data_IF_247439759977
#
_entry.id   IF_247439759977
#
_cell.length_a   1.000
_cell.length_b   1.000
_cell.length_c   1.000
_cell.angle_alpha   90.00
_cell.angle_beta   90.00
_cell.angle_gamma   90.00
#
_symmetry.space_group_name_H-M   'P 1'
#
loop_
_entity.id
_entity.type
_entity.pdbx_description
1 polymer ?
#
# COMPACT_ATOMS: atom_id res chain seq x y z
N UNK A 1 -6.05 -22.08 4.79
CA UNK A 1 -6.33 -20.66 5.69
C UNK A 1 -4.82 -20.29 6.89
N UNK A 2 -4.41 -19.22 5.60
CA UNK A 2 -3.03 -18.95 6.49
C UNK A 2 -3.47 -18.24 7.43
N UNK A 3 -3.56 -18.15 9.07
CA UNK A 3 -3.54 -17.61 10.36
C UNK A 3 -2.16 -16.99 10.88
N UNK A 4 -1.47 -17.03 9.93
CA UNK A 4 0.30 -16.81 10.07
C UNK A 4 0.35 -15.13 10.29
N UNK A 5 0.07 -14.54 12.06
CA UNK A 5 0.24 -12.94 11.62
C UNK A 5 1.54 -13.19 12.01
N UNK A 6 2.52 -14.13 12.07
CA UNK A 6 3.87 -14.08 11.70
C UNK A 6 4.52 -13.02 10.90
N UNK A 7 5.29 -12.01 11.53
CA UNK A 7 5.80 -10.24 10.47
C UNK A 7 4.57 -9.08 10.39
N UNK A 8 3.11 -9.45 10.72
CA UNK A 8 2.76 -8.16 11.33
C UNK A 8 2.97 -7.00 12.17
N UNK A 9 3.05 -5.78 11.88
CA UNK A 9 3.15 -4.74 12.91
C UNK A 9 1.90 -5.35 13.77
N UNK A 10 2.56 -5.38 14.93
CA UNK A 10 1.68 -5.17 16.53
C UNK A 10 -0.11 -4.44 16.06
N UNK A 11 0.04 -3.11 15.63
CA UNK A 11 -0.79 -2.51 15.02
C UNK A 11 -1.81 -2.85 14.15
N UNK A 12 -1.84 -3.68 13.37
CA UNK A 12 -2.58 -4.67 12.45
C UNK A 12 -2.74 -5.90 13.03
N UNK A 13 -2.19 -6.46 14.05
CA UNK A 13 -2.99 -8.03 14.32
C UNK A 13 -3.49 -8.24 15.42
N UNK A 14 -3.58 -6.75 16.22
CA UNK A 14 -4.97 -7.32 17.13
C UNK A 14 -5.95 -6.05 17.24
N UNK A 15 -6.65 -5.36 16.26
CA UNK A 15 -7.43 -4.29 14.98
C UNK A 15 -8.47 -5.09 15.09
N UNK A 16 -9.73 -4.73 15.43
CA UNK A 16 -10.99 -4.29 14.81
C UNK A 16 -11.35 -3.53 13.80
N UNK A 17 -10.36 -2.49 13.91
CA UNK A 17 -10.33 -1.54 12.39
C UNK A 17 -10.83 -2.38 11.39
N UNK A 18 -11.19 -1.79 10.10
CA UNK A 18 -10.69 -2.34 8.34
C UNK A 18 -9.56 -1.62 8.54
N UNK A 19 -8.56 -2.98 7.76
CA UNK A 19 -7.38 -2.54 6.93
C UNK A 19 -7.10 -2.61 5.75
N UNK A 20 -6.69 -0.64 5.44
CA UNK A 20 -6.14 -0.72 3.87
C UNK A 20 -5.13 -0.83 3.51
N UNK A 21 -4.48 -1.33 2.42
CA UNK A 21 -3.13 -1.86 2.17
C UNK A 21 -2.73 -0.84 1.04
N UNK A 22 -1.79 0.07 1.19
CA UNK A 22 -1.39 0.98 0.39
C UNK A 22 -0.56 0.91 -0.67
N UNK A 23 -0.56 0.51 -1.75
CA UNK A 23 0.60 -0.13 -2.58
C UNK A 23 0.99 0.37 -3.76
N UNK A 24 2.15 0.69 -4.47
CA UNK A 24 2.66 1.41 -5.67
C UNK A 24 4.15 1.35 -5.58
N UNK A 25 4.61 1.81 -6.84
CA UNK A 25 6.37 1.76 -7.53
C UNK A 25 6.67 2.59 -6.38
N UNK A 26 8.01 2.52 -6.41
CA UNK A 26 8.55 3.90 -5.66
C UNK A 26 8.56 5.01 -6.51
N UNK A 27 8.54 6.14 -5.94
CA UNK A 27 8.38 7.26 -6.42
C UNK A 27 7.28 8.12 -6.96
N UNK A 28 6.02 7.23 -6.71
CA UNK A 28 4.83 7.77 -6.97
C UNK A 28 4.29 8.69 -6.30
N UNK A 29 4.78 9.28 -4.97
CA UNK A 29 4.71 9.90 -4.36
C UNK A 29 2.83 9.08 -3.20
N UNK A 30 3.65 7.59 -3.20
CA UNK A 30 2.89 7.21 -2.52
C UNK A 30 2.67 7.77 -1.04
N UNK A 31 4.35 8.16 -0.47
CA UNK A 31 4.27 8.27 0.97
C UNK A 31 3.49 9.86 1.18
N UNK A 32 3.90 10.72 -0.09
CA UNK A 32 2.87 12.08 0.64
C UNK A 32 1.38 11.67 0.27
N UNK A 33 0.34 10.94 -0.43
CA UNK A 33 -0.50 10.26 -0.17
C UNK A 33 -0.87 9.31 1.65
N UNK A 34 -0.02 8.72 1.43
CA UNK A 34 -0.11 8.28 3.20
C UNK A 34 -0.28 9.22 4.02
N UNK A 35 1.15 10.53 4.03
CA UNK A 35 0.57 11.48 4.82
C UNK A 35 -0.83 12.54 4.86
N UNK A 36 -0.76 12.86 3.82
CA UNK A 36 -2.48 13.51 3.87
C UNK A 36 -3.57 12.77 4.21
N UNK A 37 -3.34 11.25 4.33
CA UNK A 37 -4.69 10.57 4.56
C UNK A 37 -4.67 9.83 6.14
N UNK A 38 -3.58 10.00 6.82
CA UNK A 38 -2.86 9.73 8.15
C UNK A 38 -3.30 10.91 9.07
N UNK A 39 -3.01 12.37 8.23
CA UNK A 39 -2.72 13.40 8.90
C UNK A 39 -1.52 13.10 9.37
N UNK A 40 -0.50 12.48 9.53
CA UNK A 40 0.91 11.99 9.94
C UNK A 40 0.83 11.55 11.25
N UNK A 41 -0.49 10.89 11.36
CA UNK A 41 -0.81 9.90 12.74
C UNK A 41 -0.21 8.64 12.35
N UNK A 42 0.85 8.18 12.60
CA UNK A 42 1.18 7.24 12.21
C UNK A 42 2.24 6.26 12.60
N UNK A 43 2.69 4.94 12.95
CA UNK A 43 4.09 4.38 13.87
C UNK A 43 4.59 3.53 12.53
N UNK A 44 5.92 4.15 13.08
CA UNK A 44 6.63 3.70 12.16
C UNK A 44 7.79 2.49 12.50
N UNK A 45 8.49 1.76 11.48
CA UNK A 45 9.12 0.98 12.46
C UNK A 45 9.39 -0.51 11.21
N UNK A 46 10.06 -1.30 11.14
CA UNK A 46 10.49 -2.30 10.22
C UNK A 46 9.38 -3.59 10.80
N UNK A 47 9.12 -4.37 9.26
CA UNK A 47 8.56 -5.79 9.24
C UNK A 47 9.20 -6.72 10.07
N UNK A 48 8.94 -7.74 11.01
CA UNK A 48 9.42 -8.49 11.71
C UNK A 48 9.90 -9.48 10.98
N UNK A 49 11.26 -9.50 11.33
CA UNK A 49 12.23 -10.43 10.45
C UNK A 49 12.85 -9.53 9.36
N UNK A 50 12.62 -8.91 9.31
CA UNK A 50 12.89 -7.86 7.76
C UNK A 50 14.01 -6.25 7.94
N UNK A 51 14.41 -6.25 7.17
CA UNK A 51 15.24 -4.64 7.36
C UNK A 51 14.15 -3.43 6.55
N UNK A 52 13.67 -4.36 5.98
CA UNK A 52 12.44 -3.24 5.54
C UNK A 52 11.27 -2.15 6.07
N UNK A 53 11.36 -0.76 5.65
CA UNK A 53 10.54 -0.22 6.78
C UNK A 53 9.17 -0.46 6.59
N UNK A 54 8.28 -0.08 7.74
CA UNK A 54 7.23 -0.34 7.72
C UNK A 54 6.53 0.70 8.30
N UNK A 55 5.07 0.83 7.67
CA UNK A 55 4.45 2.20 8.26
C UNK A 55 2.63 1.74 8.55
N UNK A 56 2.28 2.43 10.05
CA UNK A 56 0.88 2.37 9.91
C UNK A 56 0.03 3.55 10.47
N UNK A 57 -0.60 3.48 9.75
CA UNK A 57 -1.56 4.98 10.29
C UNK A 57 -2.70 4.81 10.50
N UNK A 58 -3.47 5.47 11.17
CA UNK A 58 -5.23 5.48 11.11
C UNK A 58 -5.52 6.91 10.11
N UNK A 59 -6.44 6.72 9.65
CA UNK A 59 -7.40 7.62 8.75
C UNK A 59 -8.54 7.47 9.08
N UNK A 60 -9.48 8.90 9.88
CA UNK A 60 -10.94 9.04 10.64
C UNK A 60 -11.32 9.97 9.28
N UNK A 61 -12.29 9.44 8.60
CA UNK A 61 -13.78 10.57 7.80
C UNK A 61 -14.93 9.80 8.44
N UNK A 62 -15.60 10.90 8.71
CA UNK A 62 -17.66 10.85 9.14
C UNK A 62 -17.32 9.97 10.20
N UNK A 63 -16.38 10.38 11.84
CA UNK A 63 -16.47 9.80 12.27
C UNK A 63 -15.87 8.45 12.71
N UNK A 64 -15.88 7.63 11.66
CA UNK A 64 -14.95 6.23 10.94
C UNK A 64 -13.79 6.32 11.20
N UNK A 65 -13.07 5.14 11.15
CA UNK A 65 -11.64 5.03 11.62
C UNK A 65 -11.14 3.98 10.61
N UNK A 66 -9.96 4.17 9.38
CA UNK A 66 -9.43 3.07 9.42
C UNK A 66 -7.90 2.49 9.78
N UNK A 67 -6.95 1.66 9.46
CA UNK A 67 -5.70 1.67 9.43
C UNK A 67 -5.43 1.44 8.08
N UNK A 68 -4.33 2.18 7.55
CA UNK A 68 -3.89 2.51 6.41
C UNK A 68 -2.03 1.65 6.73
N UNK A 69 -1.84 0.73 6.23
CA UNK A 69 -0.30 0.23 5.87
C UNK A 69 -0.22 0.51 4.71
N UNK A 70 0.87 1.09 5.00
CA UNK A 70 2.28 1.53 3.77
C UNK A 70 3.24 0.18 3.14
N UNK A 71 2.89 -0.10 2.68
CA UNK A 71 3.71 -1.10 2.06
C UNK A 71 4.91 -0.86 1.00
N UNK A 72 5.91 -1.45 1.27
CA UNK A 72 7.02 -0.88 0.55
C UNK A 72 6.98 -0.80 -0.75
N UNK A 73 7.26 0.24 -1.59
CA UNK A 73 7.90 0.52 -2.89
C UNK A 73 8.17 -0.64 -3.43
N UNK A 74 7.20 -0.79 -4.64
CA UNK A 74 7.61 -2.62 -5.23
C UNK A 74 6.83 -2.23 -6.75
N UNK A 75 7.65 -3.14 -7.41
CA UNK A 75 7.30 -3.07 -8.87
C UNK A 75 6.53 -3.98 -9.27
N UNK A 76 6.39 -4.93 -8.84
CA UNK A 76 5.50 -6.26 -9.23
C UNK A 76 5.65 -6.98 -7.69
N UNK A 77 4.93 -7.99 -7.65
CA UNK A 77 4.01 -9.04 -6.53
C UNK A 77 5.13 -10.16 -6.84
N UNK A 78 6.30 -10.42 -7.50
CA UNK A 78 7.06 -11.49 -8.33
C UNK A 78 7.66 -12.21 -6.98
N UNK A 79 7.62 -11.24 -5.44
CA UNK A 79 8.91 -12.14 -4.41
C UNK A 79 10.19 -12.43 -4.98
N UNK A 80 10.90 -11.09 -5.85
CA UNK A 80 11.88 -11.29 -5.99
C UNK A 80 12.95 -10.59 -5.16
N UNK A 81 12.49 -9.71 -4.34
CA UNK A 81 13.65 -8.42 -3.69
C UNK A 81 12.31 -8.61 -2.22
N UNK A 82 13.50 -8.05 -1.03
CA UNK A 82 12.36 -8.00 0.26
C UNK A 82 11.34 -7.30 0.19
N UNK A 83 11.40 -6.36 -0.11
CA UNK A 83 10.45 -5.13 -0.14
C UNK A 83 9.14 -6.12 -0.84
N UNK A 84 9.38 -6.97 -2.45
CA UNK A 84 8.41 -7.63 -2.78
C UNK A 84 8.01 -8.45 -2.16
N UNK A 85 8.72 -9.26 -1.19
CA UNK A 85 8.39 -10.46 -0.55
C UNK A 85 7.59 -9.82 0.74
N UNK A 86 7.48 -9.07 1.12
CA UNK A 86 6.64 -8.19 2.51
C UNK A 86 5.02 -7.80 1.81
N UNK A 87 5.35 -6.63 0.62
CA UNK A 87 4.04 -6.74 0.19
C UNK A 87 3.47 -7.72 -0.33
N UNK A 88 4.04 -8.63 -1.31
CA UNK A 88 2.99 -10.25 -1.48
C UNK A 88 2.05 -10.58 -0.41
N UNK A 89 3.27 -11.15 0.31
CA UNK A 89 2.77 -11.68 1.50
C UNK A 89 1.86 -10.75 2.71
N UNK A 90 2.07 -9.14 2.63
CA UNK A 90 0.86 -8.98 2.92
C UNK A 90 -0.46 -9.14 2.56
N UNK A 91 -0.67 -8.97 0.88
CA UNK A 91 -1.94 -8.77 0.00
C UNK A 91 -2.17 -10.36 0.44
N UNK A 92 -1.36 -11.31 0.43
CA UNK A 92 -1.93 -12.69 0.56
C UNK A 92 -2.35 -13.42 1.83
N UNK A 93 -1.75 -12.72 2.99
CA UNK A 93 -2.00 -13.28 4.12
C UNK A 93 -2.61 -12.88 5.26
N UNK A 94 -2.26 -11.71 5.44
CA UNK A 94 -3.39 -10.54 5.96
C UNK A 94 -4.32 -10.38 6.09
N UNK A 95 -4.69 -10.24 4.52
CA UNK A 95 -5.85 -10.30 3.85
C UNK A 95 -6.76 -9.26 4.64
N UNK A 96 -6.41 -7.68 3.88
CA UNK A 96 -6.86 -6.70 3.80
C UNK A 96 -8.14 -6.60 3.11
N UNK A 97 -8.94 -5.40 3.55
CA UNK A 97 -10.02 -5.42 3.38
C UNK A 97 -10.11 -4.53 2.52
N UNK A 98 -9.43 -3.79 1.63
CA UNK A 98 -9.04 -3.17 0.67
C UNK A 98 -7.83 -2.52 -0.16
N UNK A 99 -7.01 -2.04 -0.50
CA UNK A 99 -5.98 -2.06 -1.24
C UNK A 99 -6.29 -0.82 -2.26
N UNK A 100 -5.10 0.24 -2.00
CA UNK A 100 -4.91 1.06 -2.74
C UNK A 100 -3.61 1.29 -3.32
N UNK A 101 -3.79 1.38 -4.76
CA UNK A 101 -2.75 1.15 -5.74
C UNK A 101 -2.41 2.89 -6.41
N UNK A 102 -1.48 3.57 -5.61
CA UNK A 102 -1.12 4.56 -6.34
C UNK A 102 -0.07 4.03 -7.52
N UNK A 103 -0.73 5.09 -8.63
CA UNK A 103 0.05 5.35 -9.94
C UNK A 103 0.55 6.78 -10.29
N UNK A 104 1.06 6.40 -10.92
CA UNK A 104 2.28 7.39 -11.48
C UNK A 104 1.50 7.93 -12.93
N UNK A 105 0.67 9.17 -13.05
CA UNK A 105 0.40 9.06 -14.26
C UNK A 105 0.99 9.61 -15.76
N UNK A 106 2.69 9.91 -15.31
CA UNK A 106 3.80 9.73 -16.35
C UNK A 106 4.06 8.32 -16.84
N UNK A 107 3.47 7.36 -15.93
CA UNK A 107 3.73 5.74 -16.79
C UNK A 107 3.06 4.93 -16.34
N UNK A 108 1.13 5.37 -16.84
CA UNK A 108 0.68 4.97 -15.91
C UNK A 108 0.58 3.32 -16.35
N UNK A 109 0.87 2.48 -17.26
CA UNK A 109 1.38 1.78 -18.05
C UNK A 109 2.07 0.58 -17.27
N UNK A 110 2.77 0.62 -16.43
CA UNK A 110 3.83 0.37 -15.26
C UNK A 110 2.78 0.44 -14.48
N UNK A 111 2.42 0.92 -14.13
CA UNK A 111 1.36 1.16 -12.62
C UNK A 111 0.31 0.07 -12.96
N UNK A 112 -0.56 -0.17 -13.84
CA UNK A 112 -1.51 -0.80 -14.36
C UNK A 112 -1.15 -2.31 -14.41
N UNK A 113 0.10 -2.71 -14.50
CA UNK A 113 0.26 -4.00 -14.56
C UNK A 113 0.34 -4.18 -12.76
N UNK A 114 0.97 -3.83 -12.03
CA UNK A 114 0.83 -3.54 -10.57
C UNK A 114 -0.56 -3.83 -10.15
N UNK A 115 -1.28 -2.58 -10.78
CA UNK A 115 -3.10 -3.04 -10.29
C UNK A 115 -3.54 -4.34 -10.21
N UNK A 116 -3.11 -5.41 -11.62
CA UNK A 116 -3.87 -6.07 -11.87
C UNK A 116 -3.17 -7.17 -11.43
N UNK A 117 -2.20 -7.81 -10.76
CA UNK A 117 -1.15 -8.56 -9.42
C UNK A 117 -2.51 -8.25 -8.26
N UNK A 118 -2.59 -6.68 -8.19
CA UNK A 118 -2.83 -6.49 -6.89
C UNK A 118 -4.45 -7.28 -6.88
N UNK A 119 -5.22 -6.60 -7.61
CA UNK A 119 -6.57 -7.18 -8.04
C UNK A 119 -6.23 -8.69 -8.05
N UNK A 120 -5.96 -9.39 -8.13
CA UNK A 120 -5.83 -11.07 -7.98
C UNK A 120 -5.51 -11.47 -6.96
N UNK A 121 -5.56 -10.98 -5.40
CA UNK A 121 -5.26 -11.54 -4.40
C UNK A 121 -5.84 -10.52 -3.60
N UNK A 122 -6.59 -9.23 -4.10
CA UNK A 122 -7.40 -8.30 -3.21
C UNK A 122 -8.68 -7.39 -4.44
N UNK A 123 -9.72 -8.27 -4.08
CA UNK A 123 -10.54 -7.80 -5.47
C UNK A 123 -11.09 -6.53 -4.86
N UNK A 124 -11.10 -5.90 -3.55
CA UNK A 124 -11.48 -4.23 -3.12
C UNK A 124 -10.33 -3.77 -3.61
N UNK A 125 -9.99 -3.52 -4.94
CA UNK A 125 -8.44 -2.55 -5.02
C UNK A 125 -9.09 -1.53 -5.50
N UNK A 126 -8.25 0.24 -5.26
CA UNK A 126 -8.83 1.37 -5.68
C UNK A 126 -7.27 1.93 -7.05
N UNK A 127 -7.80 2.31 -7.88
CA UNK A 127 -6.18 3.10 -8.61
C UNK A 127 -6.67 4.25 -7.87
N UNK A 128 -5.47 4.69 -7.29
CA UNK A 128 -5.34 6.23 -7.41
C UNK A 128 -3.86 7.05 -8.41
N UNK A 129 -4.75 7.32 -8.75
CA UNK A 129 -3.39 8.31 -10.59
C UNK A 129 -2.74 9.37 -9.60
N UNK A 130 -1.59 9.65 -9.34
CA UNK A 130 -1.08 10.57 -9.02
C UNK A 130 -0.16 11.56 -10.37
N UNK A 131 0.42 12.84 -9.59
CA UNK A 131 1.39 13.60 -10.25
C UNK A 131 0.83 13.98 -11.67
N UNK A 132 -0.28 14.09 -11.57
CA UNK A 132 -1.36 14.71 -13.15
C UNK A 132 -0.82 15.96 -13.44
N UNK A 133 0.21 16.60 -12.25
CA UNK A 133 0.19 18.11 -12.89
C UNK A 133 1.64 17.66 -13.59
N UNK A 134 2.64 16.52 -13.37
CA UNK A 134 3.55 16.09 -13.95
C UNK A 134 3.52 15.88 -15.42
N UNK A 135 2.30 14.95 -15.60
CA UNK A 135 1.69 14.24 -17.01
C UNK A 135 1.00 15.36 -17.76
N UNK A 136 0.42 16.72 -17.26
CA UNK A 136 -0.17 17.57 -17.98
C UNK A 136 1.59 18.67 -18.80
N UNK A 137 2.28 19.05 -17.70
CA UNK A 137 3.50 19.75 -17.64
C UNK A 137 4.25 18.73 -19.72
N UNK A 138 4.42 17.69 -19.14
CA UNK A 138 4.84 16.36 -20.48
C UNK A 138 3.73 16.22 -21.62
N UNK A 139 2.62 17.18 -21.55
CA UNK A 139 1.37 16.99 -22.16
C UNK A 139 1.08 15.71 -22.87
N UNK A 140 1.11 14.69 -21.86
CA UNK A 140 0.59 13.12 -21.48
C UNK A 140 -0.82 13.26 -21.94
N UNK A 141 -1.55 12.87 -22.03
CA UNK A 141 -2.92 12.45 -22.40
C UNK A 141 -3.73 11.11 -21.92
#
# INVERSE_FOLDING_TARGET
MCTSSAGLPPELSQTELPVVALVGMPNVGKSTVFNALTGMHQHTGNWAGKTVASAVGTVTWNGESLLLADLPGTYSLRARSAEEIVARDFLCFAEPDAAVVVCDATCLERGLLLVMQVLETCPRTLLCVNLLDEAEKRQIT
#
